data_IF_178551581815
#
_entry.id   IF_178551581815
#
_cell.length_a   1.000
_cell.length_b   1.000
_cell.length_c   1.000
_cell.angle_alpha   90.00
_cell.angle_beta   90.00
_cell.angle_gamma   90.00
#
_symmetry.space_group_name_H-M   'P 1'
#
loop_
_entity.id
_entity.type
_entity.pdbx_description
1 polymer ?
#
# COMPACT_ATOMS: atom_id res chain seq x y z
N UNK A 1 8.49 -84.69 32.71
CA UNK A 1 9.22 -83.94 31.94
C UNK A 1 8.41 -83.18 30.62
N UNK A 2 8.48 -81.50 31.49
CA UNK A 2 7.87 -80.62 30.81
C UNK A 2 8.95 -79.66 29.97
N UNK A 3 8.73 -79.49 28.66
CA UNK A 3 9.47 -79.00 27.44
C UNK A 3 9.20 -77.04 27.60
N UNK A 4 10.40 -76.66 28.14
CA UNK A 4 10.40 -75.10 28.53
C UNK A 4 10.56 -74.68 26.98
N UNK A 5 9.34 -74.24 26.17
CA UNK A 5 9.60 -73.24 25.15
C UNK A 5 9.49 -71.77 25.08
N UNK A 6 10.39 -70.72 24.95
CA UNK A 6 10.56 -69.52 25.38
C UNK A 6 10.01 -68.67 24.03
N UNK A 7 9.12 -67.74 24.34
CA UNK A 7 8.67 -67.04 23.08
C UNK A 7 9.10 -66.10 23.37
N UNK A 8 10.18 -65.65 21.89
CA UNK A 8 10.68 -64.43 21.16
C UNK A 8 9.66 -63.14 21.54
N UNK A 9 9.77 -62.01 22.40
CA UNK A 9 9.41 -60.93 22.55
C UNK A 9 10.02 -59.81 21.90
N UNK A 10 9.21 -59.91 20.21
CA UNK A 10 9.44 -59.28 18.84
C UNK A 10 8.91 -57.21 19.52
N UNK A 11 9.91 -56.75 20.16
CA UNK A 11 9.66 -55.34 20.46
C UNK A 11 9.23 -54.40 19.06
N UNK A 12 8.07 -54.00 18.90
CA UNK A 12 7.93 -53.30 17.15
C UNK A 12 7.68 -51.98 17.85
N UNK A 13 8.71 -51.12 17.56
CA UNK A 13 9.02 -50.29 17.56
C UNK A 13 7.92 -48.80 17.00
N UNK A 14 7.05 -48.44 17.56
CA UNK A 14 6.40 -47.55 17.26
C UNK A 14 6.82 -46.49 17.00
N UNK A 15 7.62 -46.19 16.31
CA UNK A 15 7.70 -44.73 15.88
C UNK A 15 6.37 -43.41 15.69
N UNK A 16 5.92 -42.84 16.75
CA UNK A 16 5.40 -41.97 16.50
C UNK A 16 6.26 -41.01 15.64
N UNK A 17 6.15 -40.90 14.00
CA UNK A 17 6.33 -39.55 13.83
C UNK A 17 5.11 -38.73 13.69
N UNK A 18 5.49 -37.73 14.57
CA UNK A 18 4.58 -36.69 14.57
C UNK A 18 4.87 -35.62 13.35
N UNK A 19 4.30 -35.83 12.14
CA UNK A 19 4.36 -34.85 11.04
C UNK A 19 3.35 -33.77 11.50
N UNK A 20 4.17 -32.73 12.23
CA UNK A 20 3.70 -31.30 12.45
C UNK A 20 2.89 -30.80 11.24
N UNK A 21 1.92 -31.33 10.70
CA UNK A 21 1.40 -30.37 9.89
C UNK A 21 1.37 -29.13 10.00
N UNK A 22 2.19 -28.11 9.78
CA UNK A 22 2.09 -26.59 9.82
C UNK A 22 1.05 -25.94 8.73
N UNK A 23 0.13 -25.64 9.77
CA UNK A 23 -1.48 -25.53 9.48
C UNK A 23 -1.17 -24.01 9.48
N UNK A 24 -0.93 -23.20 7.97
CA UNK A 24 -0.62 -22.35 7.79
C UNK A 24 -2.33 -21.53 7.57
N UNK A 25 -2.58 -21.05 8.75
CA UNK A 25 -4.24 -20.67 8.78
C UNK A 25 -3.64 -19.23 8.41
N UNK A 26 -4.34 -18.82 7.40
CA UNK A 26 -5.01 -17.37 6.98
C UNK A 26 -6.34 -16.91 7.38
N UNK A 27 -5.64 -16.13 8.84
CA UNK A 27 -6.43 -15.14 9.38
C UNK A 27 -6.92 -13.67 8.87
N UNK A 28 -8.24 -13.11 8.26
CA UNK A 28 -8.02 -11.99 8.16
C UNK A 28 -8.92 -10.87 9.52
N UNK A 29 -7.90 -10.51 10.00
CA UNK A 29 -8.64 -9.67 11.05
C UNK A 29 -9.37 -8.02 10.16
N UNK A 30 -10.23 -7.83 10.31
CA UNK A 30 -10.88 -6.58 10.18
C UNK A 30 -10.85 -5.69 11.06
N UNK A 31 -10.46 -4.20 11.07
CA UNK A 31 -10.64 -3.89 12.62
C UNK A 31 -10.59 -2.21 11.74
N UNK A 32 -10.97 -1.20 12.68
CA UNK A 32 -10.21 0.50 12.64
C UNK A 32 -8.94 0.70 13.04
N UNK A 33 -8.14 1.48 12.61
CA UNK A 33 -7.20 1.87 13.05
C UNK A 33 -6.92 2.94 12.72
N UNK A 34 -5.94 3.90 12.87
CA UNK A 34 -5.04 5.30 12.43
C UNK A 34 -3.79 4.61 11.59
N UNK A 35 -3.71 5.18 10.99
CA UNK A 35 -2.41 5.53 9.90
C UNK A 35 -1.99 6.98 9.51
N UNK A 36 -0.82 6.97 10.44
CA UNK A 36 -0.14 8.19 10.53
C UNK A 36 1.04 8.31 10.03
N UNK A 37 1.94 9.14 9.59
CA UNK A 37 3.38 9.32 9.04
C UNK A 37 3.38 10.55 7.95
N UNK A 38 4.35 10.53 7.75
CA UNK A 38 4.96 11.61 6.02
C UNK A 38 5.07 10.94 5.12
N UNK A 39 4.52 11.11 4.29
CA UNK A 39 4.88 10.47 2.94
C UNK A 39 5.87 11.49 1.85
N UNK A 40 6.75 10.47 1.65
CA UNK A 40 7.33 10.91 0.76
C UNK A 40 7.68 10.34 -0.78
N UNK A 41 7.85 10.96 -1.65
CA UNK A 41 8.32 10.65 -3.15
C UNK A 41 9.84 9.44 -3.60
N UNK A 42 9.57 8.70 -4.16
CA UNK A 42 11.49 8.67 -4.69
C UNK A 42 12.36 9.96 -4.96
N UNK A 43 13.19 9.92 -4.06
CA UNK A 43 14.57 10.78 -4.48
C UNK A 43 15.38 10.70 -5.44
N UNK A 44 15.14 9.51 -6.10
CA UNK A 44 16.09 9.07 -6.97
C UNK A 44 15.42 8.17 -8.11
N UNK A 45 15.59 7.70 -9.41
CA UNK A 45 15.08 7.41 -10.35
C UNK A 45 13.66 6.83 -9.96
N UNK A 46 12.44 7.59 -10.38
CA UNK A 46 11.13 7.57 -9.93
C UNK A 46 10.34 6.12 -10.97
N UNK A 47 10.47 5.13 -10.49
CA UNK A 47 9.65 4.01 -11.29
C UNK A 47 8.20 4.72 -11.04
N UNK A 48 7.49 5.25 -11.45
CA UNK A 48 6.02 5.18 -11.82
C UNK A 48 5.10 4.28 -11.75
N UNK A 49 4.89 3.81 -10.77
CA UNK A 49 4.07 2.48 -11.34
C UNK A 49 2.89 3.23 -12.53
N UNK A 50 2.75 1.55 -13.34
CA UNK A 50 2.22 1.53 -14.15
C UNK A 50 0.61 1.68 -14.17
N UNK A 51 -0.03 2.16 -13.11
CA UNK A 51 -1.05 2.74 -13.59
C UNK A 51 -1.56 4.50 -13.40
N UNK A 52 -2.86 4.88 -14.38
CA UNK A 52 -2.61 5.81 -14.92
C UNK A 52 -4.41 6.29 -14.44
N UNK A 53 -4.31 7.64 -13.73
CA UNK A 53 -5.43 8.15 -13.33
C UNK A 53 -5.94 8.85 -14.57
N UNK A 54 -6.80 9.23 -14.77
CA UNK A 54 -7.65 9.96 -16.34
C UNK A 54 -8.43 11.34 -15.17
N UNK A 55 -8.37 12.31 -15.81
CA UNK A 55 -8.52 13.25 -14.98
C UNK A 55 -9.41 14.45 -16.18
N UNK A 56 -11.05 14.38 -16.19
CA UNK A 56 -11.25 15.45 -17.14
C UNK A 56 -10.74 16.72 -17.15
N UNK A 57 -10.81 17.37 -17.79
CA UNK A 57 -10.25 18.91 -18.07
C UNK A 57 -11.50 19.81 -18.94
N UNK A 58 -10.85 21.30 -18.90
CA UNK A 58 -11.53 21.70 -20.34
C UNK A 58 -10.87 21.77 -20.93
N UNK A 59 -10.75 22.65 -22.15
CA UNK A 59 -10.43 22.36 -23.40
C UNK A 59 -8.93 23.15 -23.62
N UNK A 60 -8.66 24.04 -22.84
CA UNK A 60 -7.25 24.47 -22.03
C UNK A 60 -6.60 23.44 -21.09
N UNK A 61 -6.72 22.19 -20.78
CA UNK A 61 -6.18 21.44 -19.85
C UNK A 61 -6.43 21.70 -18.61
N UNK A 62 -7.39 23.18 -18.36
CA UNK A 62 -7.57 23.38 -16.61
C UNK A 62 -8.52 22.33 -15.63
N UNK A 63 -8.10 22.00 -14.45
CA UNK A 63 -9.09 21.39 -13.86
C UNK A 63 -9.13 21.90 -12.53
N UNK A 64 -10.76 22.05 -11.81
CA UNK A 64 -11.32 23.21 -11.05
C UNK A 64 -11.93 22.02 -10.42
N UNK A 65 -12.02 22.35 -8.29
CA UNK A 65 -12.67 21.68 -7.96
C UNK A 65 -12.75 22.23 -6.53
N UNK A 66 -14.52 22.01 -7.01
CA UNK A 66 -15.07 23.35 -5.97
C UNK A 66 -15.24 24.74 -6.07
N UNK A 67 -14.90 25.12 -7.58
CA UNK A 67 -14.92 26.51 -7.56
C UNK A 67 -12.89 26.97 -8.11
N UNK A 68 -12.11 26.24 -7.54
CA UNK A 68 -10.37 26.47 -7.20
C UNK A 68 -10.21 25.80 -8.23
N UNK A 69 -8.80 26.24 -8.79
CA UNK A 69 -8.10 25.63 -9.87
C UNK A 69 -6.92 25.02 -8.84
N UNK A 70 -7.33 23.55 -9.63
CA UNK A 70 -5.83 23.08 -9.10
C UNK A 70 -5.01 22.22 -10.02
N UNK A 71 -5.23 22.30 -11.12
CA UNK A 71 -4.28 21.92 -12.16
C UNK A 71 -4.20 22.63 -13.33
N UNK A 72 -3.57 23.10 -14.19
CA UNK A 72 -3.37 23.73 -15.20
C UNK A 72 -2.35 23.60 -16.28
N UNK A 73 -2.74 22.75 -17.33
CA UNK A 73 -1.66 22.05 -18.25
C UNK A 73 -0.82 23.22 -18.88
N UNK A 74 -1.47 24.22 -18.99
CA UNK A 74 -0.90 25.46 -19.51
C UNK A 74 0.83 25.91 -19.05
N UNK A 75 0.36 25.76 -17.51
CA UNK A 75 1.32 26.35 -16.90
C UNK A 75 2.71 24.95 -16.74
N UNK A 76 2.20 23.77 -17.03
CA UNK A 76 3.57 22.65 -16.76
C UNK A 76 3.96 22.35 -18.40
N UNK A 77 3.16 21.72 -18.96
CA UNK A 77 3.08 21.46 -20.69
C UNK A 77 1.82 21.35 -20.99
N UNK A 78 1.51 22.13 -22.46
CA UNK A 78 0.29 22.06 -22.77
C UNK A 78 -0.03 20.77 -23.88
N UNK A 79 1.01 20.32 -24.38
CA UNK A 79 1.05 18.90 -25.03
C UNK A 79 0.07 17.94 -24.03
N UNK A 80 0.31 17.78 -22.59
CA UNK A 80 -0.86 17.05 -22.12
C UNK A 80 -2.00 16.78 -22.15
N UNK A 81 -2.69 17.96 -23.00
CA UNK A 81 -3.88 17.82 -22.91
C UNK A 81 -4.69 16.74 -24.17
N UNK A 82 -5.03 15.61 -24.23
CA UNK A 82 -6.03 14.78 -24.89
C UNK A 82 -7.40 15.13 -24.94
N UNK A 83 -7.46 14.78 -26.41
CA UNK A 83 -9.30 14.58 -26.73
C UNK A 83 -9.47 13.18 -26.54
N UNK A 84 -11.02 12.47 -26.05
CA UNK A 84 -11.02 11.16 -26.54
C UNK A 84 -12.22 11.25 -27.45
N UNK A 85 -12.40 10.19 -27.89
CA UNK A 85 -13.28 9.64 -29.28
C UNK A 85 -14.51 10.66 -28.97
N UNK A 86 -15.21 11.24 -27.88
CA UNK A 86 -16.00 11.67 -27.54
C UNK A 86 -15.82 13.30 -27.59
N UNK A 87 -14.92 13.62 -28.00
CA UNK A 87 -14.62 15.24 -27.68
C UNK A 87 -14.70 15.94 -26.36
N UNK A 88 -14.05 15.03 -24.96
CA UNK A 88 -13.71 15.34 -23.64
C UNK A 88 -12.40 15.56 -23.34
N UNK A 89 -11.92 16.39 -22.98
CA UNK A 89 -10.69 16.55 -22.62
C UNK A 89 -10.08 16.22 -21.42
N UNK A 90 -8.71 15.66 -21.69
CA UNK A 90 -8.12 15.06 -20.34
C UNK A 90 -6.72 15.04 -20.41
N UNK A 91 -6.63 14.91 -18.66
CA UNK A 91 -4.85 14.73 -18.71
C UNK A 91 -4.95 13.58 -18.47
N UNK A 92 -4.03 12.51 -18.22
CA UNK A 92 -3.44 11.06 -17.40
C UNK A 92 -2.19 11.38 -16.76
N UNK A 93 -2.65 10.99 -15.74
CA UNK A 93 -1.23 10.92 -14.62
C UNK A 93 -0.56 9.84 -14.19
N UNK A 94 0.52 9.50 -13.63
CA UNK A 94 1.26 8.16 -13.29
C UNK A 94 0.98 7.97 -11.55
N UNK A 95 0.53 6.86 -11.50
CA UNK A 95 0.73 6.71 -9.89
C UNK A 95 2.03 6.89 -9.07
N UNK A 96 2.64 7.61 -8.04
CA UNK A 96 3.76 7.92 -7.29
C UNK A 96 3.95 7.01 -6.64
N UNK A 97 5.11 6.10 -6.33
CA UNK A 97 5.36 4.88 -5.07
C UNK A 97 6.16 6.09 -4.26
N UNK A 98 5.66 6.26 -3.08
CA UNK A 98 5.89 6.74 -1.90
C UNK A 98 6.50 5.72 -0.49
N UNK A 99 6.90 6.51 -0.19
CA UNK A 99 7.34 5.78 1.32
C UNK A 99 7.21 6.62 3.10
N UNK A 100 6.63 5.98 3.61
CA UNK A 100 7.03 7.04 5.21
C UNK A 100 8.17 6.24 6.10
N UNK A 101 8.68 7.09 6.25
CA UNK A 101 9.68 6.40 6.97
C UNK A 101 9.69 6.58 8.78
N UNK A 102 9.04 7.16 9.40
CA UNK A 102 7.99 7.74 10.29
C UNK A 102 6.45 7.45 10.90
N UNK A 103 6.54 6.44 9.88
CA UNK A 103 5.11 5.77 9.70
C UNK A 103 4.57 5.19 11.12
N UNK A 104 3.45 5.46 11.74
CA UNK A 104 2.98 5.18 13.01
C UNK A 104 1.31 4.56 12.83
N UNK A 105 1.30 3.21 13.61
CA UNK A 105 -0.14 2.69 13.51
C UNK A 105 -0.52 2.31 14.71
N UNK A 106 -1.54 3.06 15.26
CA UNK A 106 -2.72 2.63 16.37
C UNK A 106 -4.09 2.11 15.81
N UNK A 107 -4.19 0.94 16.39
CA UNK A 107 -5.53 0.57 16.35
C UNK A 107 -5.66 -0.20 17.90
N UNK A 108 -7.21 -0.50 18.15
CA UNK A 108 -7.60 -1.12 19.52
C UNK A 108 -7.27 -2.29 19.60
N UNK A 109 -6.86 -3.24 18.53
CA UNK A 109 -7.01 -4.81 18.46
C UNK A 109 -5.90 -5.06 18.37
N UNK A 110 -4.72 -4.23 17.85
CA UNK A 110 -3.02 -4.06 17.87
C UNK A 110 -2.73 -4.05 19.20
N UNK A 111 -1.55 -4.98 19.61
CA UNK A 111 -0.46 -4.82 20.52
C UNK A 111 0.70 -5.70 20.75
N UNK A 112 1.02 -4.96 21.72
CA UNK A 112 2.78 -5.69 22.09
C UNK A 112 3.22 -5.41 20.81
N UNK A 113 3.26 -4.91 19.53
CA UNK A 113 4.22 -5.23 18.93
C UNK A 113 4.77 -3.39 18.08
N UNK A 114 5.07 -3.74 17.04
CA UNK A 114 5.64 -2.23 15.86
C UNK A 114 5.30 -2.70 14.55
N UNK A 115 5.39 -1.74 13.96
CA UNK A 115 5.71 -1.83 12.56
C UNK A 115 7.23 -2.09 12.57
N UNK A 116 7.23 -3.22 11.07
CA UNK A 116 8.61 -3.34 10.83
C UNK A 116 9.41 -2.29 9.64
N UNK A 117 10.56 -2.29 9.57
CA UNK A 117 11.27 -1.74 9.15
C UNK A 117 11.55 -2.44 7.56
N UNK A 118 11.66 -1.74 6.65
CA UNK A 118 11.49 -2.69 5.34
C UNK A 118 12.86 -2.15 4.35
N UNK A 119 13.74 -1.96 3.69
CA UNK A 119 14.35 -1.63 2.95
C UNK A 119 13.55 -2.00 1.36
N UNK A 120 13.27 -0.62 0.51
CA UNK A 120 12.77 -0.18 -0.47
C UNK A 120 13.48 0.07 -1.59
N UNK A 121 13.25 0.02 -3.02
CA UNK A 121 14.26 0.28 -3.94
C UNK A 121 13.84 1.93 -4.02
N UNK A 122 15.05 2.40 -4.53
CA UNK A 122 15.09 4.06 -4.51
C UNK A 122 14.63 4.72 -3.63
N UNK A 123 15.12 4.16 -2.35
CA UNK A 123 15.38 4.80 -1.05
C UNK A 123 16.36 4.41 -0.58
N UNK A 124 16.87 5.41 0.58
CA UNK A 124 17.99 5.35 1.01
C UNK A 124 17.94 5.00 2.51
N UNK A 125 16.77 5.16 2.85
CA UNK A 125 16.38 4.97 4.64
C UNK A 125 15.41 3.42 4.55
N UNK A 126 15.32 2.88 5.74
CA UNK A 126 14.29 1.88 5.98
C UNK A 126 13.30 2.71 6.18
N UNK A 127 11.90 2.26 5.97
CA UNK A 127 10.51 2.87 5.70
C UNK A 127 9.63 2.07 6.54
N UNK A 128 8.40 2.44 7.28
CA UNK A 128 7.69 1.17 8.09
C UNK A 128 6.38 1.23 7.14
N UNK A 129 6.16 2.01 6.00
CA UNK A 129 4.98 1.88 5.12
C UNK A 129 5.41 2.40 3.63
N UNK A 130 4.75 1.92 2.76
CA UNK A 130 5.41 1.96 1.11
C UNK A 130 4.04 1.85 0.29
N UNK A 131 4.09 2.68 -0.43
CA UNK A 131 2.61 2.79 -1.09
C UNK A 131 2.52 3.50 -2.38
N UNK A 132 1.03 4.06 -3.18
CA UNK A 132 1.11 4.73 -4.17
C UNK A 132 0.06 5.92 -3.83
N UNK A 133 0.58 6.88 -4.38
CA UNK A 133 -0.49 8.00 -4.44
C UNK A 133 -1.00 7.92 -6.39
N UNK A 134 -2.33 7.63 -6.19
CA UNK A 134 -3.26 8.53 -7.65
C UNK A 134 -4.01 8.84 -7.57
N UNK A 135 -5.25 8.52 -7.49
CA UNK A 135 -6.82 8.92 -7.24
C UNK A 135 -6.72 9.06 -5.69
N UNK A 136 -5.81 8.35 -5.35
CA UNK A 136 -5.82 8.19 -3.25
C UNK A 136 -5.00 7.41 -3.14
N UNK A 137 -4.37 7.79 -1.63
CA UNK A 137 -3.34 7.22 -1.08
C UNK A 137 -3.69 5.69 -0.64
N UNK A 138 -2.77 4.63 -1.27
CA UNK A 138 -3.08 3.72 -1.06
C UNK A 138 -1.71 3.77 0.15
N UNK A 139 -1.81 2.43 1.17
CA UNK A 139 -0.42 2.27 2.39
C UNK A 139 -0.65 1.25 2.74
N UNK A 140 0.48 0.53 2.87
CA UNK A 140 0.84 -0.95 2.82
C UNK A 140 2.37 -0.87 3.61
N UNK A 141 2.10 -1.88 5.08
CA UNK A 141 2.89 -1.97 6.05
C UNK A 141 2.84 -3.22 6.64
N UNK A 142 4.34 -3.83 7.46
CA UNK A 142 4.19 -5.16 8.01
C UNK A 142 3.58 -4.64 9.42
N UNK A 143 3.32 -5.37 10.41
CA UNK A 143 2.70 -5.64 11.57
C UNK A 143 3.08 -6.90 12.68
N UNK A 144 4.26 -6.62 13.36
CA UNK A 144 4.95 -7.90 14.32
C UNK A 144 4.53 -7.48 15.49
N UNK A 145 3.22 -8.34 15.88
CA UNK A 145 2.76 -8.37 17.39
C UNK A 145 1.64 -8.94 17.57
N UNK A 146 1.17 -8.68 18.19
CA UNK A 146 -0.22 -9.46 18.94
C UNK A 146 -1.43 -8.65 18.56
N UNK A 147 -2.36 -9.36 17.49
CA UNK A 147 -3.84 -9.16 17.35
C UNK A 147 -4.99 -9.56 17.21
N UNK A 148 -5.79 -8.89 17.88
CA UNK A 148 -7.34 -9.92 18.62
C UNK A 148 -8.31 -9.71 17.33
N UNK A 149 -9.12 -10.51 17.25
CA UNK A 149 -9.84 -10.71 16.43
C UNK A 149 -11.29 -9.67 17.27
N UNK A 150 -12.00 -8.69 16.93
CA UNK A 150 -12.56 -7.90 17.59
C UNK A 150 -14.28 -8.66 17.86
N UNK A 151 -14.45 -9.59 16.66
CA UNK A 151 -15.63 -10.64 16.59
C UNK A 151 -15.40 -11.86 17.53
N UNK A 152 -14.57 -12.33 17.94
CA UNK A 152 -14.58 -13.74 18.74
C UNK A 152 -13.45 -13.25 20.00
N UNK A 153 -12.90 -12.34 19.74
CA UNK A 153 -12.32 -11.89 21.12
C UNK A 153 -10.34 -12.88 20.73
N UNK A 154 -10.52 -13.79 20.18
CA UNK A 154 -9.60 -14.46 19.80
C UNK A 154 -8.20 -13.22 19.57
N UNK A 155 -6.72 -14.11 20.07
CA UNK A 155 -5.82 -13.07 19.93
C UNK A 155 -4.66 -14.15 19.02
N UNK A 156 -4.42 -13.81 18.07
CA UNK A 156 -3.09 -14.02 17.40
C UNK A 156 -1.71 -13.62 17.14
N UNK A 157 -0.69 -13.95 17.47
CA UNK A 157 0.78 -13.72 17.80
C UNK A 157 1.13 -13.93 16.36
N UNK A 158 2.03 -13.09 15.81
CA UNK A 158 2.44 -13.07 14.67
C UNK A 158 3.11 -11.63 13.54
N UNK A 159 3.32 -12.32 12.20
CA UNK A 159 3.34 -10.48 11.15
C UNK A 159 1.90 -11.13 10.90
N UNK A 160 1.81 -9.62 10.86
CA UNK A 160 -0.41 -9.01 10.13
C UNK A 160 0.68 -7.90 8.92
N UNK A 161 0.32 -8.38 7.26
CA UNK A 161 -0.05 -7.41 6.70
C UNK A 161 -1.26 -6.07 7.13
N UNK A 162 -0.59 -5.28 6.90
CA UNK A 162 -1.50 -3.66 6.92
C UNK A 162 -1.34 -2.83 5.52
N UNK A 163 -2.63 -2.67 5.36
CA UNK A 163 -2.98 -2.20 4.13
C UNK A 163 -4.24 -0.72 4.98
N UNK A 164 -3.98 0.75 4.69
CA UNK A 164 -4.33 1.84 4.88
C UNK A 164 -4.83 2.51 3.35
N UNK A 165 -5.99 3.09 3.69
CA UNK A 165 -7.00 3.41 2.14
C UNK A 165 -7.14 4.91 2.34
N UNK A 166 -6.72 5.25 1.54
CA UNK A 166 -7.32 7.24 1.86
C UNK A 166 -8.62 7.52 0.60
N UNK A 167 -9.46 8.59 1.25
CA UNK A 167 -10.32 8.80 0.39
C UNK A 167 -9.94 8.87 -0.58
N UNK A 168 -10.76 8.62 -1.84
CA UNK A 168 -10.48 9.04 -3.27
C UNK A 168 -10.66 10.49 -3.41
N UNK A 169 -10.33 11.12 -4.39
CA UNK A 169 -10.42 12.29 -5.00
C UNK A 169 -11.54 12.20 -5.62
N UNK A 170 -11.77 10.91 -6.71
CA UNK A 170 -12.77 11.56 -7.84
C UNK A 170 -14.13 11.34 -7.04
N UNK A 171 -13.90 11.11 -5.35
CA UNK A 171 -15.63 10.54 -5.17
C UNK A 171 -15.94 12.14 -5.12
N UNK A 172 -17.71 12.50 -4.94
CA UNK A 172 -18.14 13.22 -4.97
C UNK A 172 -18.01 14.17 -3.51
N UNK A 173 -18.08 13.35 -2.41
CA UNK A 173 -17.09 13.48 -1.09
C UNK A 173 -15.69 13.57 -0.58
N UNK A 174 -15.19 13.59 -1.60
CA UNK A 174 -13.97 12.99 -1.54
C UNK A 174 -12.90 14.18 -0.70
N UNK A 175 -11.78 13.10 0.14
CA UNK A 175 -10.99 13.95 1.44
C UNK A 175 -10.00 14.87 0.67
N UNK A 176 -9.36 15.22 1.89
CA UNK A 176 -7.51 16.04 1.36
C UNK A 176 -6.84 14.93 1.72
N UNK A 177 -7.04 13.65 0.94
CA UNK A 177 -5.74 12.87 0.96
C UNK A 177 -4.61 13.50 -0.54
N UNK A 178 -3.61 13.28 -0.47
CA UNK A 178 -2.75 13.42 -1.03
C UNK A 178 -3.09 12.96 -2.52
N UNK A 179 -2.88 13.38 -3.51
CA UNK A 179 -2.88 12.83 -4.84
C UNK A 179 -1.60 13.36 -5.98
N UNK A 180 -1.83 12.55 -7.20
CA UNK A 180 -1.18 12.87 -8.69
C UNK A 180 -1.01 14.60 -8.99
N UNK A 181 -1.82 15.12 -8.17
CA UNK A 181 -2.11 16.58 -8.55
C UNK A 181 -0.94 17.39 -7.81
N UNK A 182 -1.03 17.21 -6.45
CA UNK A 182 0.15 17.55 -5.39
C UNK A 182 1.69 17.47 -5.76
N UNK A 183 1.82 16.34 -6.50
CA UNK A 183 3.13 15.20 -6.74
C UNK A 183 2.95 16.04 -8.18
N UNK A 184 1.94 16.89 -9.13
CA UNK A 184 2.29 17.06 -10.42
C UNK A 184 3.24 16.00 -11.38
N UNK A 185 2.37 14.69 -11.31
CA UNK A 185 2.93 13.15 -12.23
C UNK A 185 2.45 13.37 -13.44
N UNK A 186 1.82 14.26 -14.12
CA UNK A 186 1.32 13.86 -15.66
C UNK A 186 2.44 13.32 -16.33
N UNK A 187 1.54 12.60 -17.14
CA UNK A 187 2.26 11.08 -18.38
C UNK A 187 1.97 12.18 -19.42
N UNK A 188 3.70 12.00 -19.78
CA UNK A 188 3.57 12.37 -21.56
C UNK A 188 4.26 10.92 -22.17
N UNK A 189 3.81 10.52 -23.30
CA UNK A 189 4.00 9.33 -24.01
C UNK A 189 5.43 9.76 -24.60
N UNK A 190 5.62 10.71 -24.50
CA UNK A 190 6.69 11.31 -25.38
C UNK A 190 8.38 11.51 -24.09
N UNK A 191 7.97 11.25 -22.86
CA UNK A 191 9.07 11.57 -22.18
C UNK A 191 8.77 10.82 -20.96
N UNK A 192 9.58 10.24 -20.00
CA UNK A 192 9.80 9.38 -18.91
C UNK A 192 8.71 10.77 -17.54
N UNK A 193 7.90 10.24 -16.95
CA UNK A 193 7.58 11.32 -15.89
C UNK A 193 8.19 11.42 -14.83
N UNK A 194 8.05 12.65 -14.84
CA UNK A 194 8.90 13.85 -13.52
C UNK A 194 8.37 13.84 -12.32
N UNK A 195 8.91 13.67 -11.47
CA UNK A 195 8.45 14.19 -10.09
C UNK A 195 8.99 15.81 -10.39
N UNK A 196 8.15 16.92 -10.29
CA UNK A 196 8.34 17.91 -10.08
C UNK A 196 9.27 18.61 -8.93
N UNK A 197 10.01 19.85 -8.70
CA UNK A 197 10.76 19.39 -7.58
C UNK A 197 9.78 20.29 -6.05
N UNK A 198 10.30 19.79 -5.19
CA UNK A 198 9.10 19.98 -3.84
C UNK A 198 8.89 21.75 -4.07
N UNK A 199 7.60 21.92 -4.09
CA UNK A 199 7.04 22.90 -3.49
C UNK A 199 8.23 23.55 -1.99
N UNK A 200 8.73 24.70 -2.96
CA UNK A 200 9.49 25.34 -1.82
C UNK A 200 7.92 26.56 -1.21
N UNK A 201 7.27 26.19 -0.11
CA UNK A 201 6.55 27.38 0.90
C UNK A 201 7.13 28.59 1.13
#
# INVERSE_FOLDING_TARGET
MQKTTQLLLTATALSLTTTVQEAIAQVTIRSTGIVSGTVTPPNKNPTFNQGTTRIDTDSQGRYFRNGALVFDAQTVNPNLVRMDSNGQFFVDFRGIPVVSTDGALTSAVLKNGQLDSIQRFNHDALVKYWGNIQDELVVQGSYTGIATDPNTGNQYQGTFDIRGQGPRYSDANGGSSPTVFDFRSYYNFQASPAIPPTPTV
#
